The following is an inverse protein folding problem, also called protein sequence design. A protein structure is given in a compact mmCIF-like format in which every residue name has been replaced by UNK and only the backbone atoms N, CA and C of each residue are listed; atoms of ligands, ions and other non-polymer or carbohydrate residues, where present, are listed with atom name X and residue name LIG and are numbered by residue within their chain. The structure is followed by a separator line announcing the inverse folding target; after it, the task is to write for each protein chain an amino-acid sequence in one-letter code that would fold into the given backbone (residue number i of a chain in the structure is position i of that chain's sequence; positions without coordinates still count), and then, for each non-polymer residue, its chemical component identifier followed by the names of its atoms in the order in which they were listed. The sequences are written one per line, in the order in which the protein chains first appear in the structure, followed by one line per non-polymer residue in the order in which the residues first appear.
data_IF_909444691725
#
_entry.id   IF_909444691725
#
_cell.length_a   1.000
_cell.length_b   1.000
_cell.length_c   1.000
_cell.angle_alpha   90.00
_cell.angle_beta   90.00
_cell.angle_gamma   90.00
#
_symmetry.space_group_name_H-M   'P 1'
#
loop_
_entity.id
_entity.type
_entity.pdbx_description
1 polymer ?
#
# COMPACT_ATOMS: atom_id res chain seq x y z
N UNK A 1 -3.25 -0.96 13.15
CA UNK A 1 -2.89 -2.18 12.51
C UNK A 1 -3.43 -3.45 13.34
N UNK A 2 -4.07 -4.23 11.92
CA UNK A 2 -4.66 -5.00 12.41
C UNK A 2 -3.94 -6.28 12.11
N UNK A 3 -3.94 -7.66 13.31
CA UNK A 3 -2.98 -8.77 13.12
C UNK A 3 -4.00 -9.95 12.53
N UNK A 4 -3.70 -10.41 10.89
CA UNK A 4 -4.50 -11.49 10.46
C UNK A 4 -3.74 -12.82 10.61
N UNK A 5 -2.75 -12.96 10.68
CA UNK A 5 -2.22 -14.47 11.08
C UNK A 5 -0.47 -14.12 11.92
N UNK A 6 -0.50 -14.15 12.84
CA UNK A 6 0.47 -14.20 14.09
C UNK A 6 1.68 -15.23 13.13
N UNK A 7 1.54 -16.51 12.94
CA UNK A 7 2.25 -17.43 12.37
C UNK A 7 3.34 -17.03 11.24
N UNK A 8 4.59 -17.66 11.76
CA UNK A 8 6.34 -17.80 10.79
C UNK A 8 7.23 -17.10 11.36
N UNK A 9 8.04 -17.43 11.04
CA UNK A 9 9.67 -16.50 11.30
C UNK A 9 10.23 -16.01 10.20
N UNK A 10 9.64 -15.45 9.34
CA UNK A 10 10.16 -14.61 8.16
C UNK A 10 9.85 -13.31 8.45
N UNK A 11 10.12 -12.17 7.87
CA UNK A 11 9.45 -11.33 8.00
C UNK A 11 8.25 -10.73 7.94
N UNK A 12 7.62 -10.11 8.16
CA UNK A 12 6.02 -9.64 8.16
C UNK A 12 5.58 -9.03 6.97
N UNK A 13 4.71 -9.43 6.41
CA UNK A 13 3.98 -9.26 5.46
C UNK A 13 2.95 -7.90 5.89
N UNK A 14 3.03 -6.68 5.59
CA UNK A 14 1.88 -5.72 5.67
C UNK A 14 0.98 -5.40 4.01
N UNK A 15 -0.06 -5.71 4.46
CA UNK A 15 -1.17 -5.19 3.41
C UNK A 15 -1.72 -3.97 3.80
N UNK A 16 -1.39 -3.26 2.41
CA UNK A 16 -2.89 -1.99 2.11
C UNK A 16 -4.32 -2.11 1.84
N UNK A 17 -5.09 -2.30 2.41
CA UNK A 17 -6.79 -2.25 2.11
C UNK A 17 -6.78 -1.37 1.01
N UNK A 18 -7.60 -1.71 0.20
CA UNK A 18 -8.92 -0.81 -0.60
C UNK A 18 -9.41 0.36 0.10
N UNK A 19 -10.68 0.85 -0.85
CA UNK A 19 -11.16 1.84 -0.62
C UNK A 19 -11.63 1.98 1.04
N UNK A 20 -12.40 0.60 1.37
CA UNK A 20 -13.04 0.41 2.15
C UNK A 20 -12.04 0.58 3.92
N UNK A 21 -11.08 0.87 3.63
CA UNK A 21 -9.84 0.97 4.64
C UNK A 21 -9.35 -0.01 5.43
N UNK A 22 -9.72 -1.12 5.14
CA UNK A 22 -9.50 -1.98 6.45
C UNK A 22 -9.62 -3.70 5.70
N UNK A 23 -9.07 -4.64 6.08
CA UNK A 23 -7.86 -6.18 5.28
C UNK A 23 -8.24 -7.30 6.09
N UNK A 24 -9.83 -7.13 7.05
CA UNK A 24 -10.52 -8.25 7.40
C UNK A 24 -10.05 -9.49 6.46
N UNK A 25 -10.85 -9.03 5.21
CA UNK A 25 -11.21 -10.12 3.73
C UNK A 25 -10.01 -10.30 3.41
N UNK A 26 -8.98 -10.01 4.11
CA UNK A 26 -7.44 -10.92 4.00
C UNK A 26 -7.46 -11.88 4.48
N UNK A 27 -8.10 -11.98 5.72
CA UNK A 27 -7.99 -13.48 6.85
C UNK A 27 -7.74 -14.60 5.75
N UNK A 28 -8.48 -15.18 5.38
CA UNK A 28 -8.16 -16.53 4.47
C UNK A 28 -7.36 -16.68 3.37
N UNK A 29 -6.75 -15.02 2.90
CA UNK A 29 -5.12 -15.43 2.53
C UNK A 29 -4.08 -15.12 3.48
N UNK A 30 -4.53 -14.95 4.57
CA UNK A 30 -3.17 -14.63 5.40
C UNK A 30 -2.97 -15.69 6.12
N UNK A 31 -3.97 -16.84 6.13
CA UNK A 31 -3.60 -18.17 6.91
C UNK A 31 -2.72 -19.28 5.93
N UNK A 32 -2.86 -18.99 4.58
CA UNK A 32 -2.21 -19.47 3.87
C UNK A 32 -0.54 -18.54 3.15
N UNK A 33 -0.33 -17.85 3.89
CA UNK A 33 1.16 -17.29 4.05
C UNK A 33 1.87 -18.02 5.00
N UNK A 34 2.19 -19.46 5.35
CA UNK A 34 2.59 -19.83 6.59
C UNK A 34 4.03 -19.17 7.16
N UNK A 35 4.50 -18.82 6.03
CA UNK A 35 6.23 -18.66 6.37
C UNK A 35 6.50 -17.05 7.02
N UNK A 36 4.95 -16.45 6.68
CA UNK A 36 5.57 -14.82 7.10
C UNK A 36 4.21 -14.55 8.39
N UNK A 37 4.59 -13.53 9.04
CA UNK A 37 3.25 -12.96 10.30
C UNK A 37 2.50 -11.82 9.20
N UNK A 38 1.40 -11.81 9.10
CA UNK A 38 0.26 -10.93 7.98
C UNK A 38 -0.05 -9.71 9.35
N UNK A 39 -0.04 -8.73 8.41
CA UNK A 39 -0.70 -7.58 9.25
C UNK A 39 -1.37 -6.76 8.43
N UNK A 40 -2.79 -6.08 8.22
CA UNK A 40 -3.08 -5.05 7.38
C UNK A 40 -2.93 -3.55 8.66
N UNK A 41 -2.87 -2.81 7.50
CA UNK A 41 -2.42 -1.44 8.06
C UNK A 41 -3.78 -0.57 7.16
N UNK A 42 -4.58 -0.85 8.66
CA UNK A 42 -6.05 -0.13 8.34
C UNK A 42 -5.95 1.40 8.67
N UNK A 43 -6.53 2.15 7.54
CA UNK A 43 -6.77 3.77 7.36
C UNK A 43 -6.78 4.15 8.19
N UNK A 44 -5.85 5.45 8.57
CA UNK A 44 -6.76 6.46 9.69
C UNK A 44 -7.76 7.02 9.37
N UNK A 45 -8.12 7.26 10.87
CA UNK A 45 -9.75 8.31 10.48
C UNK A 45 -10.84 7.45 10.06
N UNK A 46 -10.29 6.17 9.51
CA UNK A 46 -11.60 5.44 8.65
C UNK A 46 -13.37 4.91 10.14
N UNK A 47 -12.53 4.54 11.79
CA UNK A 47 -13.54 4.48 12.73
C UNK A 47 -13.83 5.87 13.05
N UNK A 48 -14.07 6.99 12.55
CA UNK A 48 -14.21 8.13 12.60
C UNK A 48 -13.29 8.81 13.74
N UNK A 49 -12.76 8.17 14.56
CA UNK A 49 -11.66 8.89 15.40
C UNK A 49 -10.00 9.69 14.42
N UNK A 50 -10.32 11.18 14.18
CA UNK A 50 -9.09 11.69 13.26
C UNK A 50 -9.96 11.97 12.17
N UNK A 51 -8.87 12.30 11.15
CA UNK A 51 -8.70 12.86 10.13
C UNK A 51 -8.68 11.23 8.90
N UNK A 52 -9.06 11.15 8.13
CA UNK A 52 -8.80 10.56 6.69
C UNK A 52 -7.99 11.44 6.13
N UNK A 53 -6.89 10.53 5.48
CA UNK A 53 -5.76 11.38 5.12
C UNK A 53 -6.15 11.61 4.10
N UNK A 54 -5.72 13.04 3.40
CA UNK A 54 -6.51 13.95 1.75
C UNK A 54 -5.42 13.61 0.54
N UNK A 55 -4.31 13.11 0.91
CA UNK A 55 -3.25 12.65 -0.22
C UNK A 55 -2.86 11.40 0.52
N UNK A 56 -2.22 10.70 -1.29
CA UNK A 56 -1.61 9.15 -0.80
C UNK A 56 -0.47 9.69 -0.32
N UNK A 57 0.40 10.41 -0.08
CA UNK A 57 1.78 10.86 0.47
C UNK A 57 1.53 10.45 1.94
N UNK A 58 0.35 11.96 2.55
CA UNK A 58 0.38 11.46 3.77
C UNK A 58 -0.44 10.23 4.43
N UNK A 59 -1.15 9.74 3.64
CA UNK A 59 -1.19 8.18 4.17
C UNK A 59 -0.50 7.19 4.19
N UNK A 60 0.53 7.05 3.15
CA UNK A 60 1.77 6.70 3.23
C UNK A 60 2.23 6.39 4.43
N UNK A 61 2.75 8.06 4.75
CA UNK A 61 3.63 8.29 5.96
C UNK A 61 3.05 8.01 7.09
N UNK A 62 1.63 7.74 7.22
CA UNK A 62 1.19 7.81 8.75
C UNK A 62 1.30 5.99 8.57
N UNK A 63 1.14 5.46 7.73
CA UNK A 63 0.40 3.90 7.33
C UNK A 63 2.50 4.00 7.67
N UNK A 64 3.30 3.89 7.39
CA UNK A 64 5.10 3.39 7.54
C UNK A 64 4.97 3.74 9.47
N UNK A 65 4.83 5.24 9.80
CA UNK A 65 4.85 5.13 11.73
C UNK A 65 4.21 3.63 12.22
N UNK A 66 2.95 3.22 11.39
CA UNK A 66 2.27 2.06 11.92
C UNK A 66 3.10 0.72 11.77
N UNK A 67 3.65 0.77 10.36
CA UNK A 67 4.46 -0.67 10.21
C UNK A 67 5.83 -0.56 11.33
N UNK A 68 6.53 0.53 11.22
CA UNK A 68 7.58 0.65 12.00
C UNK A 68 7.21 0.25 13.34
N UNK A 69 5.95 0.58 14.27
CA UNK A 69 5.78 0.10 15.47
C UNK A 69 6.23 -1.80 15.37
N UNK A 70 5.61 -2.10 14.42
CA UNK A 70 5.90 -3.93 14.67
C UNK A 70 7.09 -4.42 13.17
N UNK A 71 7.68 -3.82 12.83
CA UNK A 71 9.27 -3.99 12.28
C UNK A 71 9.52 -2.58 12.42
N UNK A 72 11.07 -2.58 12.94
CA UNK A 72 11.73 -1.23 13.03
C UNK A 72 12.48 -0.61 11.65
N UNK A 73 13.39 -1.76 11.07
CA UNK A 73 13.87 -2.00 10.08
C UNK A 73 13.55 -2.98 8.68
N UNK A 74 14.12 -2.30 8.01
CA UNK A 74 13.92 -3.26 6.12
C UNK A 74 14.76 -4.93 6.67
N UNK A 75 14.86 -5.54 5.66
CA UNK A 75 13.92 -5.36 4.39
C UNK A 75 11.85 -5.76 4.73
N UNK A 76 11.31 -4.77 4.10
CA UNK A 76 9.59 -5.12 4.07
C UNK A 76 9.31 -5.41 3.30
N UNK A 77 8.10 -6.53 3.03
CA UNK A 77 7.27 -6.86 2.40
C UNK A 77 5.75 -6.30 2.45
N UNK A 78 5.77 -5.64 1.31
CA UNK A 78 4.28 -4.88 1.35
C UNK A 78 3.47 -5.37 0.05
N UNK A 79 2.01 -5.70 0.58
CA UNK A 79 1.15 -5.76 -0.33
C UNK A 79 -0.35 -4.56 -0.45
N UNK A 80 -0.65 -4.29 -1.61
CA UNK A 80 -1.25 -3.15 -1.87
C UNK A 80 -2.95 -4.39 -2.64
N UNK A 81 -3.83 -4.07 -2.11
CA UNK A 81 -5.28 -4.10 -2.88
C UNK A 81 -5.76 -2.79 -3.29
N UNK A 82 -6.41 -3.32 -4.69
CA UNK A 82 -7.34 -1.75 -5.19
C UNK A 82 -6.51 -0.84 -5.04
N UNK A 83 -7.47 0.53 -4.83
CA UNK A 83 -6.64 1.88 -4.25
C UNK A 83 -5.62 1.88 -3.41
N UNK A 84 -6.02 0.94 -2.35
CA UNK A 84 -4.39 0.20 -1.38
C UNK A 84 -2.91 0.32 -2.34
N UNK A 85 -3.40 0.09 -3.48
CA UNK A 85 -1.96 -0.48 -4.39
C UNK A 85 -0.98 0.70 -4.51
N UNK A 86 -1.86 1.83 -4.67
CA UNK A 86 -0.81 3.54 -4.95
C UNK A 86 0.08 3.85 -3.77
N UNK A 87 -1.05 3.37 -2.61
CA UNK A 87 -0.79 4.08 -1.19
C UNK A 87 0.85 3.21 -1.09
N UNK A 88 0.30 1.40 -1.14
CA UNK A 88 1.54 0.36 -0.96
C UNK A 88 2.94 1.19 -1.58
N UNK A 89 2.44 1.06 -2.83
CA UNK A 89 3.57 1.74 -3.98
C UNK A 89 4.44 3.20 -3.32
N UNK A 90 3.62 4.14 -3.07
CA UNK A 90 4.14 5.29 -2.56
C UNK A 90 4.89 4.95 -0.96
N UNK A 91 4.37 4.27 -0.07
CA UNK A 91 5.03 3.60 0.96
C UNK A 91 6.59 2.72 0.64
N UNK A 92 6.75 2.28 -0.47
CA UNK A 92 8.18 1.80 -0.75
C UNK A 92 8.89 2.68 -1.41
N UNK A 93 8.28 3.74 -2.36
CA UNK A 93 8.77 4.70 -2.60
C UNK A 93 9.94 5.90 -1.21
N UNK A 94 8.61 6.13 -0.22
CA UNK A 94 9.19 7.05 0.84
C UNK A 94 10.71 6.10 1.95
N UNK A 95 10.06 4.59 1.97
CA UNK A 95 10.84 3.74 3.02
C UNK A 95 12.01 3.70 1.96
N UNK A 96 12.51 3.32 0.75
CA UNK A 96 13.78 3.61 -0.20
C UNK A 96 14.18 5.41 -0.12
N UNK A 97 13.85 5.99 -0.23
CA UNK A 97 14.09 7.24 0.02
C UNK A 97 14.83 7.86 1.11
N UNK A 98 14.28 7.22 2.12
CA UNK A 98 14.96 6.85 3.93
C UNK A 98 15.46 6.14 3.98
N UNK A 99 16.22 4.88 3.04
CA UNK A 99 17.49 4.27 2.72
C UNK A 99 17.13 2.80 2.99
N UNK A 100 15.61 2.43 3.55
CA UNK A 100 15.38 1.62 4.09
C UNK A 100 14.89 0.04 2.54
N UNK A 101 15.42 -0.49 3.15
CA UNK A 101 14.70 -1.90 1.68
C UNK A 101 13.36 -2.19 1.61
N UNK A 102 12.61 -2.41 0.66
CA UNK A 102 11.38 -3.07 0.11
C UNK A 102 12.03 -4.50 -0.45
N UNK A 103 11.98 -5.64 0.05
CA UNK A 103 12.23 -6.56 -0.52
C UNK A 103 11.01 -7.68 -1.41
N UNK A 104 9.69 -6.95 -1.24
CA UNK A 104 8.93 -7.16 -2.25
C UNK A 104 7.51 -6.12 -2.40
N UNK A 105 7.64 -6.05 -3.15
CA UNK A 105 5.77 -5.02 -3.18
C UNK A 105 4.68 -5.74 -3.70
N UNK A 106 3.84 -6.08 -3.81
CA UNK A 106 2.35 -6.82 -4.25
C UNK A 106 1.48 -6.48 -4.71
N UNK A 107 1.23 -6.16 -5.87
CA UNK A 107 0.18 -5.48 -6.38
C UNK A 107 -1.48 -6.24 -6.90
N UNK A 108 -1.79 -6.09 -5.94
CA UNK A 108 -3.33 -7.21 -6.35
C UNK A 108 -4.71 -6.07 -6.86
N UNK A 109 -5.34 -7.00 -7.81
CA UNK A 109 -6.05 -6.71 -8.79
C UNK A 109 -6.18 -5.02 -8.33
N UNK A 110 -4.75 -4.49 -9.27
CA UNK A 110 -5.06 -3.01 -9.51
C UNK A 110 -4.57 -2.45 -11.16
N UNK A 111 -5.36 -2.56 -11.85
CA UNK A 111 -5.07 -1.92 -13.06
C UNK A 111 -4.02 -0.82 -12.87
N UNK A 112 -2.84 -0.73 -13.71
CA UNK A 112 -2.36 0.19 -14.78
C UNK A 112 -3.12 0.43 -15.39
N UNK A 113 -4.14 1.53 -15.15
CA UNK A 113 -5.46 1.70 -15.92
C UNK A 113 -4.52 2.73 -16.87
N UNK A 114 -4.50 2.18 -18.32
CA UNK A 114 -3.73 2.94 -19.38
C UNK A 114 -4.95 4.24 -19.81
N UNK A 115 -6.06 3.62 -19.29
CA UNK A 115 -7.38 4.24 -20.17
C UNK A 115 -7.66 5.98 -19.35
N UNK A 116 -7.18 6.61 -20.18
CA UNK A 116 -7.82 8.27 -19.67
C UNK A 116 -9.49 8.51 -19.26
N UNK A 117 -9.92 7.49 -21.04
CA UNK A 117 -11.13 7.97 -20.36
C UNK A 117 -11.98 7.36 -19.34
N UNK A 118 -11.55 6.17 -18.87
CA UNK A 118 -12.39 5.47 -17.99
C UNK A 118 -12.38 5.91 -16.79
N UNK A 119 -11.44 6.73 -16.57
CA UNK A 119 -11.07 7.86 -15.18
C UNK A 119 -11.76 9.13 -15.36
N UNK A 120 -11.57 9.70 -16.39
CA UNK A 120 -12.45 11.19 -16.42
C UNK A 120 -13.52 11.66 -15.80
N UNK A 121 -14.67 10.70 -15.81
CA UNK A 121 -16.05 10.84 -15.44
C UNK A 121 -15.98 10.27 -14.17
N UNK A 122 -14.94 9.96 -12.79
CA UNK A 122 -15.23 9.57 -11.44
C UNK A 122 -14.67 10.59 -10.55
N UNK A 123 -13.99 11.46 -11.00
CA UNK A 123 -13.53 12.45 -9.89
C UNK A 123 -12.69 12.42 -9.13
N UNK A 124 -11.86 10.83 -9.17
CA UNK A 124 -11.43 10.51 -8.32
C UNK A 124 -9.88 10.06 -9.25
N UNK A 125 -9.97 10.83 -10.02
CA UNK A 125 -8.44 10.45 -11.15
C UNK A 125 -7.16 11.55 -11.13
N UNK A 126 -7.01 12.71 -10.39
CA UNK A 126 -6.17 13.50 -10.37
C UNK A 126 -4.79 12.57 -9.51
N UNK A 127 -5.13 11.94 -8.53
CA UNK A 127 -4.14 11.43 -7.74
C UNK A 127 -3.84 10.00 -8.27
N UNK A 128 -4.10 9.39 -9.08
CA UNK A 128 -3.89 8.12 -9.93
C UNK A 128 -2.50 8.56 -10.98
N UNK A 129 -3.09 9.33 -11.49
CA UNK A 129 -2.52 10.17 -12.87
C UNK A 129 -1.01 10.47 -12.35
N UNK A 130 -1.13 11.78 -11.26
CA UNK A 130 0.13 11.84 -10.40
C UNK A 130 1.28 10.90 -9.99
N UNK A 131 0.25 9.66 -9.94
CA UNK A 131 1.17 8.78 -9.20
C UNK A 131 1.85 7.42 -10.49
N UNK A 132 1.21 7.51 -11.62
CA UNK A 132 1.81 7.25 -13.16
C UNK A 132 2.81 7.90 -13.13
N UNK A 133 2.61 9.08 -13.13
CA UNK A 133 3.67 9.91 -13.64
C UNK A 133 4.67 10.28 -12.93
N UNK A 134 4.89 9.51 -11.62
CA UNK A 134 6.10 9.80 -10.73
C UNK A 134 6.52 8.22 -11.15
N UNK A 135 5.72 7.00 -11.15
CA UNK A 135 6.46 6.15 -11.35
C UNK A 135 7.50 5.84 -12.86
N UNK A 136 6.84 6.96 -13.81
CA UNK A 136 7.51 7.29 -14.83
C UNK A 136 8.67 8.31 -14.75
N UNK A 137 8.86 8.88 -13.77
CA UNK A 137 9.49 9.84 -13.50
C UNK A 137 10.60 9.15 -12.83
N UNK A 138 10.37 8.42 -11.96
CA UNK A 138 11.78 7.39 -10.85
C UNK A 138 12.05 6.51 -11.59
N UNK A 139 11.59 5.66 -12.97
CA UNK A 139 12.03 5.02 -13.56
C UNK A 139 12.65 5.13 -14.94
N UNK A 140 12.54 6.36 -15.13
CA UNK A 140 13.04 7.05 -16.76
C UNK A 140 12.51 5.44 -17.72
N UNK A 141 10.99 5.40 -17.16
CA UNK A 141 10.13 4.21 -18.48
C UNK A 141 9.12 5.25 -18.32
N UNK A 142 8.97 4.97 -19.91
CA UNK A 142 7.76 6.09 -20.79
C UNK A 142 6.76 4.33 -20.66
N UNK A 143 5.68 4.48 -20.10
CA UNK A 143 4.54 3.54 -19.93
C UNK A 143 4.15 3.29 -21.21
N UNK A 144 3.77 4.58 -21.93
CA UNK A 144 3.36 4.79 -23.28
C UNK A 144 2.18 5.06 -23.51
N UNK A 145 1.51 5.67 -22.52
CA UNK A 145 0.16 5.96 -22.09
C UNK A 145 -0.32 7.50 -22.76
#
# INVERSE_FOLDING_TARGET
VLLLHPQGNGNPLFFVPGANGHGFYFQDLAINLENHPVYSLETPGRNGIGKVPDSVELHSSQLINLLRQKQTQGPYILAGYSSGCAVAFEMACQLEQQGDKVSLLAILDSGLVSDREYFKNRGDIDWIWQIIQRIEALKGVSLGL
#
